data_IF_879764929468
#
_entry.id   IF_879764929468
#
_cell.length_a   1.000
_cell.length_b   1.000
_cell.length_c   1.000
_cell.angle_alpha   90.00
_cell.angle_beta   90.00
_cell.angle_gamma   90.00
#
_symmetry.space_group_name_H-M   'P 1'
#
loop_
_entity.id
_entity.type
_entity.pdbx_description
1 polymer ?
#
# COMPACT_ATOMS: atom_id res chain seq x y z
N UNK A 1 -33.24 0.14 -5.15
CA UNK A 1 -31.75 -0.21 -6.51
C UNK A 1 -31.67 -1.49 -6.36
N UNK A 2 -31.89 -2.13 -7.31
CA UNK A 2 -31.61 -3.68 -7.75
C UNK A 2 -29.83 -4.01 -7.38
N UNK A 3 -29.81 -4.76 -6.81
CA UNK A 3 -28.50 -5.41 -6.38
C UNK A 3 -27.89 -6.56 -7.53
N UNK A 4 -26.69 -6.10 -8.10
CA UNK A 4 -26.05 -6.48 -8.89
C UNK A 4 -25.37 -7.83 -8.52
N UNK A 5 -25.38 -8.86 -9.09
CA UNK A 5 -24.67 -10.13 -8.20
C UNK A 5 -24.00 -10.62 -9.51
N UNK A 6 -22.62 -10.78 -9.53
CA UNK A 6 -21.71 -11.84 -10.52
C UNK A 6 -22.06 -13.51 -9.77
N UNK A 7 -22.25 -13.86 -11.54
CA UNK A 7 -22.44 -15.44 -11.19
C UNK A 7 -22.19 -16.09 -10.47
N UNK A 8 -20.62 -15.85 -10.09
CA UNK A 8 -20.68 -16.96 -8.54
C UNK A 8 -21.18 -16.48 -7.87
N UNK A 9 -21.75 -15.37 -7.19
CA UNK A 9 -22.49 -14.88 -6.25
C UNK A 9 -24.55 -15.64 -6.07
N UNK A 10 -24.67 -15.22 -7.75
CA UNK A 10 -26.06 -15.65 -7.98
C UNK A 10 -25.95 -17.04 -7.42
N UNK A 11 -25.02 -18.26 -8.13
CA UNK A 11 -24.89 -19.53 -8.32
C UNK A 11 -24.82 -19.99 -6.61
N UNK A 12 -24.22 -19.25 -5.91
CA UNK A 12 -23.88 -19.57 -4.41
C UNK A 12 -25.68 -19.50 -3.40
N UNK A 13 -26.03 -18.67 -4.03
CA UNK A 13 -27.55 -17.56 -3.82
C UNK A 13 -28.40 -18.92 -3.52
N UNK A 14 -28.50 -19.24 -5.05
CA UNK A 14 -29.51 -20.07 -5.44
C UNK A 14 -29.29 -21.88 -5.06
N UNK A 15 -27.62 -22.15 -4.70
CA UNK A 15 -27.91 -23.15 -4.58
C UNK A 15 -27.43 -24.39 -5.84
N UNK A 16 -27.06 -23.37 -6.93
CA UNK A 16 -26.76 -24.38 -7.91
C UNK A 16 -25.51 -24.11 -8.69
N UNK A 17 -24.58 -25.26 -9.44
CA UNK A 17 -24.01 -24.93 -10.07
C UNK A 17 -23.80 -23.71 -10.95
N UNK A 18 -22.15 -22.97 -10.90
CA UNK A 18 -22.10 -22.16 -11.74
C UNK A 18 -22.39 -22.09 -13.20
N UNK A 19 -22.43 -23.72 -13.76
CA UNK A 19 -22.09 -23.76 -15.54
C UNK A 19 -23.61 -24.04 -15.61
N UNK A 20 -24.00 -24.24 -14.64
CA UNK A 20 -26.04 -24.52 -14.51
C UNK A 20 -26.64 -22.92 -14.81
N UNK A 21 -26.30 -22.57 -14.14
CA UNK A 21 -27.03 -20.83 -14.05
C UNK A 21 -25.87 -20.29 -15.20
N UNK A 22 -24.77 -20.43 -16.42
CA UNK A 22 -24.44 -20.25 -17.23
C UNK A 22 -25.46 -20.50 -18.43
N UNK A 23 -25.34 -21.58 -18.41
CA UNK A 23 -26.90 -22.59 -19.56
C UNK A 23 -28.08 -21.48 -19.35
N UNK A 24 -28.65 -21.51 -18.50
CA UNK A 24 -29.85 -20.46 -18.10
C UNK A 24 -29.69 -19.46 -18.74
N UNK A 25 -28.54 -18.59 -18.27
CA UNK A 25 -28.72 -17.39 -19.67
C UNK A 25 -28.24 -17.47 -20.65
N UNK A 26 -27.69 -18.36 -21.29
CA UNK A 26 -27.63 -18.91 -22.91
C UNK A 26 -29.11 -19.40 -23.46
N UNK A 27 -29.79 -20.11 -22.76
CA UNK A 27 -31.05 -20.60 -23.23
C UNK A 27 -32.35 -19.06 -23.07
N UNK A 28 -31.98 -17.55 -22.44
CA UNK A 28 -32.64 -16.76 -22.27
C UNK A 28 -33.72 -16.60 -21.08
N UNK A 29 -33.22 -17.77 -19.90
CA UNK A 29 -34.27 -17.69 -18.75
C UNK A 29 -34.13 -16.62 -18.30
N UNK A 30 -32.65 -16.01 -18.23
CA UNK A 30 -32.37 -15.24 -16.85
C UNK A 30 -30.95 -14.52 -17.72
N UNK A 31 -31.82 -12.91 -18.01
CA UNK A 31 -30.89 -11.52 -18.29
C UNK A 31 -29.63 -11.52 -17.50
N UNK A 32 -28.83 -11.04 -18.44
CA UNK A 32 -27.31 -11.17 -17.68
C UNK A 32 -26.49 -9.87 -18.11
N UNK A 33 -25.90 -8.87 -17.80
CA UNK A 33 -25.29 -8.11 -18.10
C UNK A 33 -23.85 -7.87 -17.77
N UNK A 34 -22.87 -7.37 -18.35
CA UNK A 34 -21.62 -7.58 -18.51
C UNK A 34 -21.29 -8.71 -17.12
N UNK A 35 -21.45 -10.20 -17.20
CA UNK A 35 -20.93 -11.46 -16.34
C UNK A 35 -21.82 -11.06 -14.85
N UNK A 36 -22.62 -9.91 -14.82
CA UNK A 36 -23.38 -9.30 -13.54
C UNK A 36 -24.92 -10.13 -13.75
N UNK A 37 -25.72 -10.44 -12.52
CA UNK A 37 -27.51 -10.73 -12.85
C UNK A 37 -27.97 -9.76 -11.94
N UNK A 38 -29.16 -9.50 -11.99
CA UNK A 38 -29.70 -8.18 -11.30
C UNK A 38 -30.49 -9.12 -10.45
N UNK A 39 -30.88 -8.94 -9.13
CA UNK A 39 -31.13 -10.07 -8.20
C UNK A 39 -33.01 -9.77 -8.63
N UNK A 40 -33.43 -8.94 -9.49
CA UNK A 40 -34.92 -8.90 -9.46
C UNK A 40 -34.64 -10.09 -10.91
N UNK A 41 -34.10 -10.50 -11.33
CA UNK A 41 -34.01 -11.12 -12.74
C UNK A 41 -34.02 -12.40 -12.26
N UNK A 42 -33.04 -13.23 -11.02
CA UNK A 42 -32.63 -14.21 -10.43
C UNK A 42 -33.63 -14.63 -9.70
N UNK A 43 -34.82 -13.58 -9.16
CA UNK A 43 -35.65 -14.02 -8.31
C UNK A 43 -36.86 -14.64 -9.28
N UNK A 44 -37.09 -13.88 -10.86
CA UNK A 44 -37.61 -14.55 -11.55
C UNK A 44 -37.62 -16.05 -12.22
N UNK A 45 -36.78 -16.58 -11.65
CA UNK A 45 -36.09 -17.85 -12.63
C UNK A 45 -36.22 -18.92 -11.04
N UNK A 46 -35.65 -18.04 -10.30
CA UNK A 46 -35.38 -19.16 -8.80
C UNK A 46 -36.22 -18.05 -7.63
N UNK A 47 -37.71 -18.55 -7.49
CA UNK A 47 -38.32 -17.53 -6.70
C UNK A 47 -37.29 -18.11 -4.99
N UNK A 48 -37.16 -19.14 -4.41
CA UNK A 48 -36.41 -18.93 -3.39
C UNK A 48 -35.29 -18.66 -2.89
N UNK A 49 -34.26 -17.92 -3.86
CA UNK A 49 -33.12 -16.84 -3.62
C UNK A 49 -32.97 -16.62 -2.94
N UNK A 50 -32.49 -17.01 -1.69
CA UNK A 50 -32.39 -16.39 -0.36
C UNK A 50 -31.11 -15.48 -0.52
N UNK A 51 -31.31 -14.15 -0.23
CA UNK A 51 -30.03 -13.38 -0.02
C UNK A 51 -29.44 -13.20 1.46
N UNK A 52 -29.78 -14.12 2.32
CA UNK A 52 -28.59 -14.22 3.22
C UNK A 52 -27.78 -15.26 3.05
N UNK A 53 -28.12 -16.16 2.26
CA UNK A 53 -26.90 -17.23 1.88
C UNK A 53 -25.73 -16.98 1.31
N UNK A 54 -26.17 -16.13 0.44
CA UNK A 54 -24.70 -15.23 -0.27
C UNK A 54 -23.92 -14.83 0.76
N UNK A 55 -24.26 -13.93 1.56
CA UNK A 55 -24.10 -12.76 2.73
C UNK A 55 -23.15 -13.48 3.51
N UNK A 56 -22.70 -14.63 3.40
CA UNK A 56 -21.98 -15.23 4.93
C UNK A 56 -21.00 -15.77 4.11
N UNK A 57 -20.43 -16.03 2.99
CA UNK A 57 -18.60 -16.25 2.81
C UNK A 57 -18.53 -14.57 2.32
N UNK A 58 -19.33 -13.51 2.19
CA UNK A 58 -18.61 -12.16 2.12
C UNK A 58 -18.22 -11.79 3.32
N UNK A 59 -19.35 -12.23 4.58
CA UNK A 59 -18.94 -11.58 6.27
C UNK A 59 -17.38 -12.19 6.71
N UNK A 60 -17.63 -13.48 6.26
CA UNK A 60 -16.33 -14.05 6.61
C UNK A 60 -14.87 -13.86 6.44
N UNK A 61 -15.21 -13.47 4.43
CA UNK A 61 -13.64 -12.85 4.28
C UNK A 61 -13.55 -11.70 4.67
N UNK A 62 -14.49 -10.61 5.21
CA UNK A 62 -14.46 -9.21 5.61
C UNK A 62 -13.92 -9.65 7.32
N UNK A 63 -14.07 -10.55 7.92
CA UNK A 63 -13.97 -10.84 9.40
C UNK A 63 -12.25 -11.16 9.21
N UNK A 64 -11.53 -12.31 8.31
CA UNK A 64 -10.72 -12.68 7.94
C UNK A 64 -9.48 -11.49 7.32
N UNK A 65 -10.14 -10.58 6.80
CA UNK A 65 -9.75 -9.28 6.37
C UNK A 65 -9.30 -8.47 7.59
N UNK A 66 -10.25 -8.46 8.07
CA UNK A 66 -10.33 -7.33 9.71
C UNK A 66 -8.89 -7.97 10.98
N UNK A 67 -9.44 -9.20 10.76
CA UNK A 67 -8.79 -10.13 11.98
C UNK A 67 -6.72 -10.21 11.06
N UNK A 68 -6.59 -10.02 9.78
CA UNK A 68 -5.51 -9.95 9.65
C UNK A 68 -4.98 -8.80 9.18
N UNK A 69 -5.36 -7.35 9.19
CA UNK A 69 -4.92 -5.60 9.54
C UNK A 69 -4.91 -5.50 10.98
N UNK A 70 -5.71 -6.32 12.16
CA UNK A 70 -5.67 -6.23 13.73
C UNK A 70 -3.99 -6.71 13.94
N UNK A 71 -4.41 -8.26 13.39
CA UNK A 71 -2.57 -8.93 13.94
C UNK A 71 -1.80 -8.06 13.22
N UNK A 72 -1.37 -7.56 12.03
CA UNK A 72 -0.50 -6.55 11.84
C UNK A 72 -0.32 -4.94 12.70
N UNK A 73 -1.10 -4.76 13.22
CA UNK A 73 -1.46 -3.27 14.23
C UNK A 73 -1.14 -3.52 15.15
N UNK A 74 -1.23 -5.19 16.17
CA UNK A 74 -0.56 -5.54 17.46
C UNK A 74 0.42 -6.59 17.36
N UNK A 75 1.36 -6.44 16.02
CA UNK A 75 2.72 -6.59 15.71
C UNK A 75 3.62 -6.04 16.89
N UNK A 76 3.89 -6.19 17.91
CA UNK A 76 4.94 -5.60 18.61
C UNK A 76 6.11 -6.31 18.65
N UNK A 77 6.96 -5.12 17.93
CA UNK A 77 8.55 -5.59 17.78
C UNK A 77 9.36 -6.11 18.74
N UNK A 78 9.73 -7.16 18.98
CA UNK A 78 10.97 -7.94 20.23
C UNK A 78 11.74 -6.79 20.66
N UNK A 79 11.99 -6.92 21.63
CA UNK A 79 13.29 -6.14 22.66
C UNK A 79 14.37 -6.15 21.65
N UNK A 80 14.94 -7.34 21.19
CA UNK A 80 16.19 -7.32 20.37
C UNK A 80 15.82 -7.13 19.35
N UNK A 81 15.24 -6.76 18.60
CA UNK A 81 14.43 -5.92 17.44
C UNK A 81 14.40 -4.70 17.21
N UNK A 82 14.23 -3.98 18.16
CA UNK A 82 14.59 -2.64 18.28
C UNK A 82 15.45 -2.29 19.10
N UNK A 83 16.51 -3.40 19.58
CA UNK A 83 17.86 -2.66 19.66
C UNK A 83 18.91 -2.93 19.10
N UNK A 84 18.15 -3.57 18.06
CA UNK A 84 18.75 -3.88 16.89
C UNK A 84 19.10 -2.66 15.70
N UNK A 85 17.85 -2.25 15.48
CA UNK A 85 17.34 -0.79 14.69
C UNK A 85 18.19 0.28 15.77
N UNK A 86 17.67 0.33 17.08
CA UNK A 86 18.99 1.45 17.64
C UNK A 86 20.34 1.51 17.18
N UNK A 87 20.65 -0.02 17.30
CA UNK A 87 22.12 0.63 17.15
C UNK A 87 22.65 0.41 15.99
N UNK A 88 22.13 0.15 14.82
CA UNK A 88 21.53 0.87 13.55
C UNK A 88 21.52 1.68 13.55
N UNK A 89 20.72 3.16 13.74
CA UNK A 89 20.28 4.48 14.20
C UNK A 89 21.87 5.20 15.08
N UNK A 90 22.16 4.18 15.63
CA UNK A 90 23.30 5.39 16.46
C UNK A 90 24.46 5.25 15.78
N UNK A 91 25.05 4.18 14.83
CA UNK A 91 26.27 3.81 13.73
C UNK A 91 25.92 5.00 12.89
N UNK A 92 24.83 4.85 12.24
CA UNK A 92 24.17 5.91 10.97
C UNK A 92 24.30 7.46 11.45
N UNK A 93 24.24 7.63 12.83
CA UNK A 93 24.45 8.92 13.21
C UNK A 93 25.55 9.41 13.26
N UNK A 94 26.32 8.31 14.09
CA UNK A 94 28.11 8.66 14.64
C UNK A 94 28.90 9.05 13.15
N UNK A 95 28.26 8.03 11.87
CA UNK A 95 28.83 8.30 10.78
C UNK A 95 28.05 9.92 9.65
N UNK A 96 27.15 10.06 10.10
CA UNK A 96 26.81 11.55 9.31
C UNK A 96 27.59 12.77 9.93
N UNK A 97 28.03 12.53 11.52
CA UNK A 97 28.26 13.65 12.03
C UNK A 97 29.51 13.62 12.20
N UNK A 98 30.20 12.53 11.89
CA UNK A 98 31.85 12.45 11.15
C UNK A 98 31.46 12.89 9.46
N UNK A 99 30.95 13.01 8.86
CA UNK A 99 30.36 13.93 7.48
C UNK A 99 30.29 15.01 7.63
N UNK A 100 29.76 15.67 8.60
CA UNK A 100 29.37 17.17 8.35
C UNK A 100 30.93 17.59 9.12
N UNK A 101 31.65 17.25 10.19
CA UNK A 101 32.65 17.90 10.77
C UNK A 101 33.91 17.94 9.92
N UNK A 102 33.78 16.81 8.78
CA UNK A 102 34.69 16.67 7.69
C UNK A 102 34.53 17.88 6.62
N UNK A 103 32.88 18.33 6.15
CA UNK A 103 32.34 19.29 5.70
C UNK A 103 33.30 20.55 5.94
N UNK A 104 32.69 20.99 7.54
CA UNK A 104 33.59 21.99 8.16
C UNK A 104 34.89 22.34 7.78
N UNK A 105 35.52 20.93 8.39
CA UNK A 105 36.83 21.56 8.14
C UNK A 105 37.17 21.96 7.03
N UNK A 106 36.76 20.97 5.89
CA UNK A 106 36.80 21.37 4.26
C UNK A 106 36.56 22.94 4.12
N UNK A 107 35.58 23.12 4.64
CA UNK A 107 34.90 24.57 4.44
C UNK A 107 35.89 25.91 4.57
N UNK A 108 36.40 25.45 6.45
CA UNK A 108 37.21 26.50 6.91
C UNK A 108 38.74 26.61 6.18
N UNK A 109 39.22 25.54 5.77
CA UNK A 109 40.64 25.65 5.10
C UNK A 109 40.37 26.03 3.48
N UNK A 110 39.03 26.30 3.37
CA UNK A 110 38.77 26.43 1.87
C UNK A 110 38.62 28.05 2.34
N UNK A 111 38.11 28.86 3.22
CA UNK A 111 38.43 30.12 3.39
C UNK A 111 39.37 30.29 3.25
N UNK A 112 40.28 30.06 4.49
CA UNK A 112 41.43 30.27 4.95
C UNK A 112 42.36 30.26 3.25
N UNK A 113 42.52 29.46 2.26
CA UNK A 113 43.40 29.99 1.64
C UNK A 113 42.76 30.94 0.69
N UNK A 114 40.80 30.98 0.47
CA UNK A 114 40.88 31.72 -0.48
C UNK A 114 41.32 33.44 0.21
N UNK A 115 41.01 33.56 1.55
CA UNK A 115 41.42 34.96 1.94
C UNK A 115 43.22 35.17 1.79
N UNK A 116 43.68 33.98 1.74
CA UNK A 116 45.57 34.31 1.73
C UNK A 116 45.69 34.93 0.43
N UNK A 117 45.01 33.94 -0.78
CA UNK A 117 45.01 34.59 -1.83
C UNK A 117 44.81 35.83 -2.54
N UNK A 118 43.73 36.28 -1.93
CA UNK A 118 43.05 37.76 -1.98
C UNK A 118 44.05 38.76 -1.47
N UNK A 119 44.85 38.75 -0.43
CA UNK A 119 46.05 39.16 0.43
C UNK A 119 47.31 39.09 -0.84
N UNK A 120 47.54 38.46 -1.19
CA UNK A 120 48.58 38.34 -1.73
C UNK A 120 48.44 38.96 -3.41
N UNK A 121 47.13 38.90 -3.92
CA UNK A 121 46.77 39.81 -4.82
C UNK A 121 46.24 41.31 -4.97
N UNK A 122 46.10 41.48 -3.65
CA UNK A 122 45.95 42.96 -3.40
C UNK A 122 47.22 44.04 -3.08
N UNK A 123 47.97 43.41 -2.78
CA UNK A 123 49.71 43.66 -2.09
C UNK A 123 50.33 42.92 -3.93
N UNK A 124 50.32 42.68 -4.42
CA UNK A 124 50.81 42.72 -6.10
C UNK A 124 50.20 43.92 -6.64
N UNK A 125 48.67 44.03 -6.32
CA UNK A 125 48.12 45.22 -6.73
C UNK A 125 48.28 46.89 -6.79
N UNK A 126 48.64 46.77 -5.49
CA UNK A 126 49.34 47.39 -4.88
C UNK A 126 50.69 48.11 -5.15
N UNK A 127 52.05 47.41 -5.36
CA UNK A 127 52.68 47.19 -5.71
C UNK A 127 53.04 47.48 -7.15
N UNK A 128 52.06 47.37 -7.90
CA UNK A 128 51.85 47.55 -9.80
C UNK A 128 51.53 49.34 -9.84
N UNK A 129 50.88 50.18 -9.26
CA UNK A 129 50.28 51.32 -8.80
C UNK A 129 51.79 52.33 -8.24
#
# INVERSE_FOLDING_TARGET
MDRLLSLSQAARMVGVPRHLLQQHIQEGVIEAFEGHIRMSELQKAYPDANPDRSGMVEKVKRIREAASMKANRDFKPNVDHLCTELQRARVEIERLQEEVAGYRRFAAETEERLLGLQEQCDARQAMML
#
